data_IF_820697553321
#
_entry.id   IF_820697553321
#
_cell.length_a   1.000
_cell.length_b   1.000
_cell.length_c   1.000
_cell.angle_alpha   90.00
_cell.angle_beta   90.00
_cell.angle_gamma   90.00
#
_symmetry.space_group_name_H-M   'P 1'
#
loop_
_entity.id
_entity.type
_entity.pdbx_description
1 polymer ?
#
# COMPACT_ATOMS: atom_id res chain seq x y z
N UNK A 1 85.57 -27.65 -26.89
CA UNK A 1 84.55 -28.64 -27.15
C UNK A 1 83.45 -28.26 -25.47
N UNK A 2 83.20 -26.79 -26.03
CA UNK A 2 82.07 -26.70 -24.10
C UNK A 2 80.55 -26.05 -24.96
N UNK A 3 79.68 -26.71 -24.52
CA UNK A 3 78.51 -26.27 -24.86
C UNK A 3 77.82 -25.74 -23.66
N UNK A 4 77.84 -24.12 -24.00
CA UNK A 4 76.94 -23.63 -23.15
C UNK A 4 75.58 -23.44 -23.53
N UNK A 5 75.02 -23.87 -22.56
CA UNK A 5 73.39 -24.04 -22.09
C UNK A 5 72.70 -22.57 -21.76
N UNK A 6 72.46 -21.90 -22.89
CA UNK A 6 71.75 -20.78 -22.09
C UNK A 6 69.76 -21.05 -21.87
N UNK A 7 69.50 -20.55 -20.73
CA UNK A 7 68.53 -20.66 -19.88
C UNK A 7 67.97 -19.66 -19.78
N UNK A 8 66.68 -19.66 -20.64
CA UNK A 8 65.17 -18.75 -20.38
C UNK A 8 64.95 -18.80 -19.23
N UNK A 9 65.07 -17.53 -18.97
CA UNK A 9 64.00 -17.60 -17.56
C UNK A 9 62.70 -16.64 -18.09
N UNK A 10 61.68 -17.02 -18.48
CA UNK A 10 60.42 -16.31 -18.70
C UNK A 10 60.07 -15.85 -17.16
N UNK A 11 59.64 -14.07 -17.04
CA UNK A 11 59.20 -14.19 -15.99
C UNK A 11 57.65 -13.87 -16.59
N UNK A 12 57.04 -14.48 -15.85
CA UNK A 12 55.38 -14.72 -15.66
C UNK A 12 54.72 -13.71 -14.69
N UNK A 13 54.34 -12.37 -15.04
CA UNK A 13 53.78 -11.69 -14.38
C UNK A 13 52.55 -11.71 -14.25
N UNK A 14 52.09 -11.84 -12.74
CA UNK A 14 50.95 -12.30 -12.26
C UNK A 14 49.83 -11.02 -12.52
N UNK A 15 49.58 -9.94 -13.25
CA UNK A 15 48.47 -9.28 -12.54
C UNK A 15 47.41 -9.66 -12.15
N UNK A 16 47.77 -9.27 -10.53
CA UNK A 16 46.93 -9.29 -9.55
C UNK A 16 45.59 -8.40 -9.70
N UNK A 17 44.67 -8.72 -10.42
CA UNK A 17 43.34 -8.18 -10.42
C UNK A 17 42.56 -7.87 -9.02
N UNK A 18 43.11 -6.63 -8.11
CA UNK A 18 42.05 -6.23 -7.10
C UNK A 18 40.84 -6.24 -7.60
N UNK A 19 39.96 -6.60 -7.40
CA UNK A 19 38.73 -6.63 -7.47
C UNK A 19 38.10 -5.66 -6.16
N UNK A 20 37.88 -4.39 -6.68
CA UNK A 20 37.03 -3.56 -5.57
C UNK A 20 35.57 -4.28 -5.63
N UNK A 21 35.94 -4.96 -4.02
CA UNK A 21 34.58 -5.09 -3.87
C UNK A 21 33.56 -3.55 -3.51
N UNK A 22 32.69 -3.77 -3.92
CA UNK A 22 31.70 -2.79 -3.88
C UNK A 22 30.83 -3.07 -2.74
N UNK A 23 31.37 -2.40 -1.38
CA UNK A 23 30.52 -2.87 0.02
C UNK A 23 28.76 -2.41 -0.84
N UNK A 24 28.46 -3.60 -0.13
CA UNK A 24 27.13 -3.53 -0.33
C UNK A 24 25.95 -2.42 0.74
N UNK A 25 24.93 -1.77 0.18
CA UNK A 25 24.53 -0.86 0.63
C UNK A 25 24.06 -1.50 1.92
N UNK A 26 24.24 -1.07 3.25
CA UNK A 26 23.73 -1.57 4.67
C UNK A 26 22.66 -2.04 4.56
N UNK A 27 22.18 -3.34 4.65
CA UNK A 27 20.73 -3.22 4.47
C UNK A 27 19.44 -2.20 5.45
N UNK A 28 18.47 -2.31 5.12
CA UNK A 28 17.59 -0.98 5.56
C UNK A 28 17.46 -1.87 6.63
N UNK A 29 17.66 -1.09 8.09
CA UNK A 29 17.42 -1.58 9.02
C UNK A 29 15.95 -1.76 9.25
N UNK A 30 15.21 -2.93 9.61
CA UNK A 30 14.22 -3.43 10.03
C UNK A 30 13.42 -2.12 11.10
N UNK A 31 12.91 -1.57 10.36
CA UNK A 31 11.58 -0.83 11.11
C UNK A 31 9.78 -0.93 10.74
N UNK A 32 9.37 -0.10 11.32
CA UNK A 32 7.62 -0.07 11.11
C UNK A 32 7.87 -0.06 9.58
N UNK A 33 6.68 -0.73 8.95
CA UNK A 33 6.59 -0.94 7.36
C UNK A 33 7.39 -1.16 6.36
N UNK A 34 8.98 -2.01 6.86
CA UNK A 34 9.60 -2.96 6.08
C UNK A 34 9.21 -4.26 5.54
N UNK A 35 9.42 -4.31 4.47
CA UNK A 35 9.39 -5.50 3.81
C UNK A 35 10.01 -6.69 3.14
N UNK A 36 11.29 -6.00 3.43
CA UNK A 36 12.23 -6.77 2.70
C UNK A 36 12.39 -6.56 0.97
N UNK A 37 11.58 -5.48 1.00
CA UNK A 37 11.53 -4.86 -1.13
C UNK A 37 12.44 -4.04 -0.30
N UNK A 38 13.59 -3.96 -1.29
CA UNK A 38 14.41 -2.80 -1.54
C UNK A 38 14.56 -1.80 -2.35
N UNK A 39 13.88 -2.04 -3.66
CA UNK A 39 13.45 -0.88 -4.29
C UNK A 39 12.05 -0.33 -4.30
N UNK A 40 12.20 0.89 -4.16
CA UNK A 40 10.90 1.84 -3.74
C UNK A 40 10.14 2.06 -4.53
N UNK A 41 10.32 1.91 -5.77
CA UNK A 41 9.22 1.55 -6.81
C UNK A 41 8.34 1.24 -7.31
N UNK A 42 9.07 -0.65 -6.70
CA UNK A 42 7.85 -1.42 -6.48
C UNK A 42 7.47 -1.73 -5.39
N UNK A 43 7.91 -0.92 -4.09
CA UNK A 43 6.83 -1.08 -3.08
C UNK A 43 6.23 -0.18 -3.36
N UNK A 44 5.85 0.66 -3.58
CA UNK A 44 5.00 2.30 -3.83
C UNK A 44 3.76 1.33 -5.21
N UNK A 45 4.32 1.27 -6.04
CA UNK A 45 3.61 0.13 -6.98
C UNK A 45 2.53 -0.96 -6.52
N UNK A 46 3.15 -1.65 -5.45
CA UNK A 46 2.60 -2.77 -4.62
C UNK A 46 1.43 -2.09 -4.28
N UNK A 47 1.74 -1.40 -3.01
CA UNK A 47 0.73 -0.61 -2.09
C UNK A 47 -0.19 -0.14 -3.16
N UNK A 48 -0.08 0.47 -4.50
CA UNK A 48 -1.19 1.31 -4.80
C UNK A 48 -1.84 0.11 -5.77
N UNK A 49 -1.41 -0.87 -6.02
CA UNK A 49 -2.48 -2.26 -6.19
C UNK A 49 -3.33 -2.99 -5.54
N UNK A 50 -2.61 -2.58 -4.42
CA UNK A 50 -3.15 -3.53 -3.07
C UNK A 50 -4.58 -2.21 -2.80
N UNK A 51 -3.98 -0.94 -2.80
CA UNK A 51 -5.55 0.18 -2.65
C UNK A 51 -6.23 0.02 -4.03
N UNK A 52 -6.47 -0.69 -5.27
CA UNK A 52 -6.63 -0.24 -6.16
C UNK A 52 -7.88 -1.80 -5.93
N UNK A 53 -7.24 -3.35 -5.50
CA UNK A 53 -7.98 -4.09 -5.36
C UNK A 53 -8.58 -3.92 -4.31
N UNK A 54 -8.50 -3.05 -2.91
CA UNK A 54 -9.42 -2.98 -2.00
C UNK A 54 -10.24 -2.05 -2.73
N UNK A 55 -10.38 -1.17 -3.66
CA UNK A 55 -11.56 0.05 -3.83
C UNK A 55 -12.41 -1.29 -4.77
N UNK A 56 -11.77 -1.94 -5.76
CA UNK A 56 -12.92 -2.96 -6.63
C UNK A 56 -13.58 -3.78 -5.50
N UNK A 57 -13.36 -4.45 -4.09
CA UNK A 57 -13.73 -5.17 -3.82
C UNK A 57 -14.69 -3.76 -2.68
N UNK A 58 -14.73 -2.94 -2.65
CA UNK A 58 -15.14 -1.90 -1.68
C UNK A 58 -16.84 -1.48 -2.70
N UNK A 59 -16.25 -1.86 -4.01
CA UNK A 59 -17.61 -1.53 -4.97
C UNK A 59 -19.00 -1.97 -4.18
N UNK A 60 -19.27 -3.11 -4.47
CA UNK A 60 -20.40 -4.24 -4.27
C UNK A 60 -20.83 -3.83 -2.66
N UNK A 61 -20.06 -3.50 -1.60
CA UNK A 61 -20.41 -3.38 -0.54
C UNK A 61 -20.43 -1.46 -0.36
N UNK A 62 -19.78 -0.18 -0.97
CA UNK A 62 -20.92 0.56 -1.08
C UNK A 62 -22.09 0.87 -1.52
N UNK A 63 -22.44 -0.33 -2.57
CA UNK A 63 -23.60 0.25 -3.43
C UNK A 63 -24.69 -0.49 -2.48
N UNK A 64 -24.57 -1.36 -1.31
CA UNK A 64 -25.99 -1.57 -0.55
C UNK A 64 -26.17 -0.61 0.05
N UNK A 65 -25.75 0.49 0.47
CA UNK A 65 -26.03 1.75 0.95
C UNK A 65 -26.92 2.43 0.54
N UNK A 66 -27.31 1.99 -0.46
CA UNK A 66 -28.42 2.72 -1.59
C UNK A 66 -29.33 1.98 -2.25
N UNK A 67 -28.33 0.45 -2.74
CA UNK A 67 -29.48 -0.72 -3.12
C UNK A 67 -29.58 -1.53 -2.28
N UNK A 68 -30.83 -2.49 -2.50
CA UNK A 68 -31.32 -3.70 -1.89
C UNK A 68 -29.85 -4.56 -1.57
N UNK A 69 -29.65 -5.28 -0.56
CA UNK A 69 -28.46 -6.65 -0.37
C UNK A 69 -29.08 -7.88 -1.26
N UNK A 70 -28.16 -8.02 -2.41
CA UNK A 70 -28.20 -9.58 -2.91
C UNK A 70 -27.76 -10.69 -2.77
N UNK A 71 -26.31 -10.22 -2.48
CA UNK A 71 -25.30 -11.45 -2.23
C UNK A 71 -24.79 -11.30 -0.60
N UNK A 72 -25.02 -11.82 0.19
CA UNK A 72 -24.77 -11.35 1.81
C UNK A 72 -22.98 -11.99 1.26
N UNK A 73 -23.04 -13.25 1.37
CA UNK A 73 -21.88 -14.17 0.92
C UNK A 73 -20.87 -13.54 0.43
N UNK A 74 -21.35 -12.99 -0.73
CA UNK A 74 -20.03 -12.19 -1.25
C UNK A 74 -20.05 -10.90 -0.55
N UNK A 75 -20.65 -10.12 0.14
CA UNK A 75 -20.05 -8.97 0.56
C UNK A 75 -19.26 -9.04 1.88
N UNK A 76 -19.48 -10.29 3.00
CA UNK A 76 -18.50 -10.56 3.73
C UNK A 76 -17.34 -11.35 3.31
N UNK A 77 -17.23 -11.90 2.47
CA UNK A 77 -15.99 -13.20 1.88
C UNK A 77 -15.02 -11.75 1.23
N UNK A 78 -15.37 -10.34 0.39
CA UNK A 78 -15.12 -9.00 -0.10
C UNK A 78 -14.27 -8.04 0.95
N UNK A 79 -15.41 -8.28 2.37
CA UNK A 79 -15.00 -7.35 3.44
C UNK A 79 -13.69 -8.54 4.43
N UNK A 80 -13.62 -9.70 4.59
CA UNK A 80 -12.46 -10.49 5.07
C UNK A 80 -11.48 -10.03 4.02
N UNK A 81 -11.81 -10.22 2.71
CA UNK A 81 -9.98 -10.31 2.09
C UNK A 81 -9.36 -8.59 2.16
N UNK A 82 -10.57 -7.52 2.14
CA UNK A 82 -10.30 -6.15 2.62
C UNK A 82 -9.20 -5.83 4.08
N UNK A 83 -9.69 -6.85 5.18
CA UNK A 83 -9.29 -7.17 6.10
C UNK A 83 -7.91 -7.55 6.04
N UNK A 84 -7.32 -8.03 5.30
CA UNK A 84 -6.27 -9.09 5.07
C UNK A 84 -5.35 -7.99 4.69
N UNK A 85 -5.99 -7.20 3.79
CA UNK A 85 -5.13 -6.09 3.13
C UNK A 85 -4.38 -5.44 3.45
N UNK A 86 -5.92 -4.93 4.61
CA UNK A 86 -5.35 -3.89 5.09
C UNK A 86 -4.75 -3.56 6.56
N UNK A 87 -4.64 -5.53 7.20
CA UNK A 87 -3.75 -6.06 7.82
C UNK A 87 -2.27 -5.88 7.49
N UNK A 88 -1.60 -5.99 6.10
CA UNK A 88 -0.68 -6.28 5.46
C UNK A 88 -0.17 -4.43 5.41
N UNK A 89 -1.03 -3.53 4.83
CA UNK A 89 -0.84 -2.08 4.38
C UNK A 89 0.48 -1.17 5.12
N UNK A 90 0.50 -1.61 6.52
CA UNK A 90 1.55 -0.60 7.49
C UNK A 90 2.81 -1.08 6.77
N UNK A 91 3.24 -2.23 6.50
CA UNK A 91 4.17 -3.28 5.83
C UNK A 91 4.49 -2.09 4.41
N UNK A 92 3.60 -1.97 4.06
CA UNK A 92 4.03 -1.39 2.34
C UNK A 92 4.72 0.25 2.69
N UNK A 93 4.97 0.71 3.97
CA UNK A 93 5.76 2.08 3.97
C UNK A 93 6.80 2.32 4.86
N UNK A 94 7.99 1.52 4.39
CA UNK A 94 9.17 1.97 4.42
C UNK A 94 9.57 3.11 4.39
N UNK A 95 10.42 3.64 5.24
CA UNK A 95 10.92 5.48 4.47
C UNK A 95 11.38 5.93 3.67
N UNK A 96 12.51 4.91 3.18
CA UNK A 96 12.66 5.03 1.50
C UNK A 96 11.55 5.41 0.37
N UNK A 97 10.28 4.91 1.07
CA UNK A 97 9.33 4.94 -0.16
C UNK A 97 8.24 6.60 -0.10
N UNK A 98 9.03 7.90 0.84
CA UNK A 98 8.46 8.79 1.32
C UNK A 98 8.86 9.55 0.08
N UNK A 99 8.32 9.55 -0.98
CA UNK A 99 8.36 10.14 -2.10
C UNK A 99 7.72 11.00 -2.93
N UNK A 100 6.03 11.61 -1.98
CA UNK A 100 5.64 12.56 -2.32
C UNK A 100 6.17 13.83 -2.63
N UNK A 101 5.79 14.52 -3.84
CA UNK A 101 6.36 15.58 -4.26
C UNK A 101 5.05 16.80 -4.56
N UNK A 102 4.78 17.48 -4.09
CA UNK A 102 3.85 18.44 -3.60
C UNK A 102 3.72 19.16 -5.41
N UNK A 103 4.96 19.45 -6.38
CA UNK A 103 4.62 20.24 -7.73
C UNK A 103 4.86 19.54 -8.47
N UNK A 104 5.11 18.42 -8.21
CA UNK A 104 4.30 17.03 -9.72
C UNK A 104 3.23 17.04 -10.42
N UNK A 105 3.06 17.29 -11.10
CA UNK A 105 1.79 17.16 -12.20
C UNK A 105 0.83 15.80 -11.84
N UNK A 106 2.32 14.90 -11.81
CA UNK A 106 1.51 13.26 -11.71
C UNK A 106 3.09 13.04 -10.79
N UNK A 107 2.96 12.99 -9.73
CA UNK A 107 3.59 12.09 -8.47
C UNK A 107 3.61 11.07 -8.80
N UNK A 108 4.55 10.57 -8.10
CA UNK A 108 5.13 8.85 -8.40
C UNK A 108 4.48 8.24 -6.91
N UNK A 109 3.70 9.30 -5.99
CA UNK A 109 3.06 8.69 -5.30
C UNK A 109 2.03 9.62 -4.37
N UNK A 110 0.57 9.35 -4.24
CA UNK A 110 -0.39 10.52 -3.36
C UNK A 110 -0.40 10.18 -2.00
N UNK A 111 0.64 9.30 -1.45
CA UNK A 111 1.04 8.96 -0.35
C UNK A 111 1.69 10.46 0.42
N UNK A 112 1.15 11.19 1.51
CA UNK A 112 1.80 12.26 2.16
C UNK A 112 2.51 11.72 2.77
N UNK A 113 3.68 13.10 3.40
CA UNK A 113 4.69 12.89 4.10
C UNK A 113 4.04 12.62 5.72
N UNK A 114 2.74 13.33 5.73
CA UNK A 114 2.63 12.98 7.17
C UNK A 114 2.34 11.54 7.60
N UNK A 115 2.36 10.62 6.82
CA UNK A 115 2.57 9.04 7.26
C UNK A 115 3.46 8.51 8.47
N UNK A 116 5.21 9.12 7.80
CA UNK A 116 6.03 8.90 8.25
C UNK A 116 6.64 9.92 9.61
N UNK A 117 5.92 10.37 9.68
CA UNK A 117 5.86 11.68 10.41
C UNK A 117 5.19 11.35 12.16
N UNK A 118 3.66 11.27 11.75
CA UNK A 118 3.06 10.23 13.00
C UNK A 118 2.63 8.71 12.88
N UNK A 119 3.59 7.83 11.95
CA UNK A 119 3.44 6.53 11.94
C UNK A 119 2.29 5.78 12.78
N UNK A 120 2.58 5.99 14.00
CA UNK A 120 1.47 5.47 14.99
C UNK A 120 0.18 5.59 14.77
N UNK A 121 -0.22 6.71 14.20
CA UNK A 121 -1.61 7.39 14.05
C UNK A 121 -2.41 6.46 12.55
N UNK A 122 -1.40 6.37 11.64
CA UNK A 122 -1.40 5.61 10.19
C UNK A 122 -1.82 4.73 10.65
N UNK A 123 -0.63 3.76 11.31
CA UNK A 123 -0.90 2.47 12.25
C UNK A 123 -2.03 2.09 12.93
N UNK A 124 -2.76 2.56 13.74
CA UNK A 124 -3.81 2.71 14.56
C UNK A 124 -5.14 2.94 13.74
N UNK A 125 -5.31 4.05 12.58
CA UNK A 125 -6.38 4.12 11.16
C UNK A 125 -6.26 2.82 10.75
N UNK A 126 -4.76 2.53 10.26
CA UNK A 126 -5.42 0.91 9.73
C UNK A 126 -5.52 -0.08 10.61
N UNK A 127 -5.32 -0.06 11.57
CA UNK A 127 -6.10 -1.16 12.41
C UNK A 127 -7.27 -1.25 12.63
N UNK A 128 -7.93 -0.05 12.82
CA UNK A 128 -9.06 0.14 12.44
C UNK A 128 -10.07 0.44 11.68
N UNK A 129 -9.65 0.42 10.43
CA UNK A 129 -10.03 0.06 9.12
C UNK A 129 -10.09 -1.63 9.07
N UNK A 130 -8.66 -2.09 9.61
CA UNK A 130 -9.23 -3.86 9.74
C UNK A 130 -10.31 -4.02 10.68
N UNK A 131 -10.34 -4.12 11.44
CA UNK A 131 -11.65 -4.35 12.50
C UNK A 131 -12.84 -4.20 12.05
N UNK A 132 -13.13 -2.53 11.56
CA UNK A 132 -14.12 -2.59 10.35
C UNK A 132 -14.37 -3.41 9.40
N UNK A 133 -13.72 -4.02 8.77
CA UNK A 133 -14.05 -5.07 7.78
C UNK A 133 -14.27 -6.45 8.37
N UNK A 134 -13.59 -6.38 9.54
CA UNK A 134 -13.74 -7.87 10.21
C UNK A 134 -15.64 -8.09 10.41
N UNK A 135 -15.56 -6.98 11.12
CA UNK A 135 -17.09 -6.46 11.94
C UNK A 135 -18.28 -7.02 10.56
N UNK A 136 -17.57 -6.10 9.31
CA UNK A 136 -18.31 -6.32 8.16
C UNK A 136 -18.21 -8.09 7.78
N UNK A 137 -17.52 -8.33 8.14
CA UNK A 137 -17.66 -10.19 7.43
C UNK A 137 -18.12 -10.76 8.47
N UNK A 138 -18.83 -10.02 10.00
CA UNK A 138 -19.71 -11.15 10.73
C UNK A 138 -20.46 -10.60 10.40
N UNK A 139 -20.96 -9.30 9.66
CA UNK A 139 -22.43 -8.43 9.68
C UNK A 139 -23.60 -9.80 9.13
N UNK A 140 -24.72 -10.17 9.53
CA UNK A 140 -25.78 -10.92 9.00
C UNK A 140 -27.07 -9.94 8.52
N UNK A 141 -27.61 -10.17 7.74
CA UNK A 141 -28.99 -9.99 7.50
C UNK A 141 -28.70 -8.28 6.59
N UNK A 142 -29.66 -7.54 6.14
CA UNK A 142 -29.31 -5.97 5.31
C UNK A 142 -29.18 -4.81 6.04
N UNK A 143 -29.64 -5.01 7.08
CA UNK A 143 -29.40 -3.90 8.12
C UNK A 143 -28.90 -3.97 8.66
N UNK A 144 -27.67 -4.77 9.66
CA UNK A 144 -26.52 -4.72 9.87
C UNK A 144 -25.11 -4.79 9.32
N UNK A 145 -25.81 -4.94 7.57
CA UNK A 145 -24.30 -5.44 6.43
C UNK A 145 -24.37 -4.01 6.51
N UNK A 146 -25.48 -3.12 6.28
CA UNK A 146 -25.48 -1.50 5.64
C UNK A 146 -24.43 -0.98 6.80
N UNK A 147 -24.94 -1.09 8.34
CA UNK A 147 -24.16 -0.50 9.26
C UNK A 147 -22.98 -0.56 9.45
N UNK A 148 -22.40 -1.88 8.35
CA UNK A 148 -20.80 -2.35 8.66
C UNK A 148 -20.98 -2.16 7.59
N UNK A 149 -21.35 -1.59 6.85
CA UNK A 149 -20.59 -1.27 5.30
C UNK A 149 -20.09 0.51 5.88
N UNK A 150 -20.91 1.06 6.12
CA UNK A 150 -20.82 3.02 6.47
C UNK A 150 -19.85 2.48 7.69
N UNK A 151 -19.66 1.91 8.38
CA UNK A 151 -18.25 2.03 9.30
C UNK A 151 -17.08 2.10 8.45
N UNK A 152 -17.23 0.58 7.86
CA UNK A 152 -16.09 0.61 7.06
C UNK A 152 -15.42 1.56 6.27
N UNK A 153 -16.36 2.17 5.35
CA UNK A 153 -16.09 3.47 4.73
C UNK A 153 -15.64 4.71 5.60
N UNK A 154 -16.39 4.82 6.47
CA UNK A 154 -15.82 6.38 7.15
C UNK A 154 -14.61 6.05 7.55
N UNK A 155 -13.83 4.85 8.24
CA UNK A 155 -12.85 4.45 8.06
C UNK A 155 -11.89 4.11 7.43
N UNK A 156 -12.07 4.24 6.16
CA UNK A 156 -11.23 4.41 5.00
C UNK A 156 -11.06 5.78 4.56
N UNK A 157 -12.00 6.95 4.54
CA UNK A 157 -12.41 8.14 4.67
C UNK A 157 -11.41 8.73 5.74
N UNK A 158 -11.74 8.87 6.79
CA UNK A 158 -11.03 9.34 8.40
C UNK A 158 -9.10 8.76 7.95
N UNK A 159 -8.69 7.85 7.00
CA UNK A 159 -7.02 7.32 6.75
C UNK A 159 -6.67 8.42 5.55
N UNK A 160 -7.40 8.15 4.94
CA UNK A 160 -7.41 9.20 3.60
C UNK A 160 -7.18 10.72 3.75
N UNK A 161 -8.16 10.92 4.42
CA UNK A 161 -8.47 12.80 4.82
C UNK A 161 -7.06 13.17 5.36
N UNK A 162 -6.14 12.36 6.28
CA UNK A 162 -4.79 12.58 6.85
C UNK A 162 -3.95 12.46 5.45
N UNK A 163 -3.91 11.33 5.20
CA UNK A 163 -2.55 10.56 4.28
C UNK A 163 -2.69 10.80 2.85
N UNK A 164 -3.51 10.60 2.28
CA UNK A 164 -3.81 10.72 1.02
C UNK A 164 -3.77 11.93 0.54
N UNK A 165 -2.77 12.23 -0.58
CA UNK A 165 -3.24 14.19 -1.13
C UNK A 165 -4.60 13.68 -2.03
N UNK A 166 -5.55 14.48 -1.47
CA UNK A 166 -6.87 14.43 -2.84
C UNK A 166 -6.65 14.59 -4.19
N UNK A 167 -7.57 13.51 -4.98
CA UNK A 167 -7.42 13.51 -6.20
C UNK A 167 -7.96 15.09 -6.95
N UNK A 168 -7.53 15.80 -7.42
CA UNK A 168 -7.35 16.84 -8.37
C UNK A 168 -7.48 16.79 -9.81
N UNK A 169 -7.77 15.43 -10.28
CA UNK A 169 -7.97 14.87 -11.96
C UNK A 169 -9.43 15.72 -12.38
N UNK A 170 -9.26 14.99 -13.46
CA UNK A 170 -10.63 15.44 -14.20
C UNK A 170 -11.99 14.47 -13.44
N UNK A 171 -12.77 14.90 -13.38
CA UNK A 171 -13.76 14.20 -12.40
C UNK A 171 -14.40 13.34 -13.50
N UNK A 172 -14.31 11.83 -13.27
CA UNK A 172 -15.15 10.93 -14.53
C UNK A 172 -16.54 11.72 -14.03
N UNK A 173 -17.05 11.76 -15.70
CA UNK A 173 -18.46 11.82 -15.58
C UNK A 173 -19.33 10.96 -15.16
N UNK A 174 -18.89 10.02 -14.17
CA UNK A 174 -19.09 8.98 -13.57
C UNK A 174 -19.69 8.91 -11.70
N UNK A 175 -18.42 10.04 -11.38
CA UNK A 175 -18.42 10.68 -10.27
C UNK A 175 -19.60 11.48 -9.58
N UNK A 176 -20.80 11.45 -9.81
CA UNK A 176 -21.96 11.72 -9.73
C UNK A 176 -22.72 10.92 -7.96
N UNK A 177 -21.37 10.14 -7.60
CA UNK A 177 -21.91 9.75 -6.25
C UNK A 177 -21.16 10.17 -5.60
N UNK A 178 -21.40 11.45 -5.10
CA UNK A 178 -21.31 12.09 -3.67
C UNK A 178 -21.63 11.14 -2.83
N UNK A 179 -21.24 10.60 -2.10
CA UNK A 179 -22.30 10.29 -0.96
C UNK A 179 -22.29 10.66 0.31
N UNK A 180 -23.42 11.21 0.36
CA UNK A 180 -24.49 11.83 1.27
C UNK A 180 -24.77 11.23 2.47
N UNK A 181 -23.62 11.42 3.64
CA UNK A 181 -23.42 10.82 4.69
C UNK A 181 -24.74 11.32 5.51
N UNK A 182 -25.18 12.82 5.40
CA UNK A 182 -26.43 13.18 6.00
C UNK A 182 -27.30 12.64 5.70
N UNK A 183 -27.72 12.28 4.31
CA UNK A 183 -29.26 11.91 4.09
C UNK A 183 -29.73 10.44 4.26
N UNK A 184 -27.92 9.65 4.50
CA UNK A 184 -28.16 7.53 4.81
C UNK A 184 -28.22 7.86 6.44
N UNK A 185 -28.20 8.90 7.07
CA UNK A 185 -28.31 8.91 8.83
C UNK A 185 -29.64 8.91 8.67
N UNK A 186 -30.61 10.40 8.01
CA UNK A 186 -31.63 10.84 8.59
C UNK A 186 -32.84 9.48 8.03
N UNK A 187 -32.92 8.77 7.03
CA UNK A 187 -33.88 7.36 6.90
C UNK A 187 -33.74 7.16 7.88
N UNK A 188 -35.00 7.13 8.93
CA UNK A 188 -35.97 6.44 9.88
C UNK A 188 -36.58 5.22 9.85
#
# INVERSE_FOLDING_TARGET
>A
MNRIFLACMASVLLAASVGVARAADPAPTGGPGWTGLTQPKAVIAARQELMEHVEILMEPIDTITVKPVKNEDQLRSNAQAIGAMLTALPHLFPPTTNRFDAKAKEPETLALPAIWRIFDTFQKLATSATHAAEAMSEAHGSQELRKASLRLRASCDACHALFLRPYTGPKSQDSDYQFDFESALRKK
#
